data_IF_058197219034
#
_entry.id   IF_058197219034
#
_cell.length_a   1.000
_cell.length_b   1.000
_cell.length_c   1.000
_cell.angle_alpha   90.00
_cell.angle_beta   90.00
_cell.angle_gamma   90.00
#
_symmetry.space_group_name_H-M   'P 1'
#
loop_
_entity.id
_entity.type
_entity.pdbx_description
1 polymer ?
#
# COMPACT_ATOMS: atom_id res chain seq x y z
N UNK A 1 -4.93 2.36 -11.41
CA UNK A 1 -4.82 2.27 -12.93
C UNK A 1 -6.42 2.38 -13.61
N UNK A 2 -6.79 0.99 -13.11
CA UNK A 2 -8.41 1.34 -13.82
C UNK A 2 -9.32 2.39 -13.38
N UNK A 3 -9.00 3.25 -12.27
CA UNK A 3 -9.41 4.30 -10.99
C UNK A 3 -8.97 5.57 -11.78
N UNK A 4 -7.65 5.72 -12.27
CA UNK A 4 -7.57 6.74 -12.83
C UNK A 4 -6.47 7.30 -11.63
N UNK A 5 -6.26 6.64 -9.60
CA UNK A 5 -5.23 7.32 -8.93
C UNK A 5 -4.15 6.84 -8.98
N UNK A 6 -3.24 7.71 -8.61
CA UNK A 6 -1.77 7.48 -8.53
C UNK A 6 -1.41 7.31 -7.02
N UNK A 7 -2.15 7.15 -6.46
CA UNK A 7 -1.83 7.22 -4.88
C UNK A 7 -2.67 6.13 -4.22
N UNK A 8 -2.05 4.48 -3.30
CA UNK A 8 -2.96 3.77 -2.94
C UNK A 8 -2.51 3.72 -1.04
N UNK A 9 -3.77 3.48 -0.23
CA UNK A 9 -2.70 3.16 1.16
C UNK A 9 -3.41 2.04 1.39
N UNK A 10 -2.79 0.24 2.24
CA UNK A 10 -3.04 -0.45 2.45
C UNK A 10 -3.33 -0.57 4.00
N UNK A 11 -3.97 -0.45 4.69
CA UNK A 11 -4.26 -0.35 5.94
C UNK A 11 -4.47 -1.83 6.37
N UNK A 12 -3.05 -1.65 7.13
CA UNK A 12 -3.07 -3.26 8.18
C UNK A 12 -3.50 -3.06 9.43
N UNK A 13 -4.57 -4.38 9.56
CA UNK A 13 -4.83 -4.77 10.77
C UNK A 13 -3.92 -4.40 11.76
N UNK A 14 -3.76 -3.78 13.08
CA UNK A 14 -2.45 -3.95 13.86
C UNK A 14 -2.40 -4.51 14.79
N UNK A 15 -2.95 -5.81 15.33
CA UNK A 15 -2.40 -6.78 15.51
C UNK A 15 -1.61 -7.68 15.27
N UNK A 16 -1.32 -7.13 13.63
CA UNK A 16 -0.24 -8.50 12.70
C UNK A 16 1.03 -7.57 12.35
N UNK A 17 1.83 -7.00 13.11
CA UNK A 17 2.90 -6.74 13.10
C UNK A 17 3.79 -6.60 12.32
N UNK A 18 4.22 -8.61 12.17
CA UNK A 18 5.17 -9.02 11.19
C UNK A 18 4.85 -9.18 9.92
N UNK A 19 3.67 -9.32 9.70
CA UNK A 19 2.49 -9.03 8.35
C UNK A 19 2.88 -7.66 7.63
N UNK A 20 2.74 -6.71 8.43
CA UNK A 20 3.02 -5.46 8.03
C UNK A 20 4.14 -5.04 7.75
N UNK A 21 5.49 -5.60 8.14
CA UNK A 21 7.05 -5.43 8.07
C UNK A 21 7.12 -6.30 6.93
N UNK A 22 6.88 -7.85 6.46
CA UNK A 22 6.64 -8.18 5.44
C UNK A 22 6.16 -7.60 4.04
N UNK A 23 4.73 -7.07 4.21
CA UNK A 23 4.53 -5.92 3.58
C UNK A 23 5.13 -5.07 2.99
N UNK A 24 6.04 -4.55 3.84
CA UNK A 24 6.84 -2.71 3.66
C UNK A 24 7.89 -3.58 2.62
N UNK A 25 8.76 -4.70 3.15
CA UNK A 25 9.54 -5.40 2.58
C UNK A 25 9.49 -5.56 0.96
N UNK A 26 7.82 -6.06 0.78
CA UNK A 26 7.36 -6.42 -0.72
C UNK A 26 7.12 -5.38 -1.51
N UNK A 27 6.78 -4.27 -0.67
CA UNK A 27 6.54 -3.05 -1.33
C UNK A 27 7.97 -2.44 -2.15
N UNK A 28 8.74 -2.61 -1.08
CA UNK A 28 10.21 -2.14 -1.52
C UNK A 28 10.83 -3.19 -2.79
N UNK A 29 10.69 -4.47 -2.63
CA UNK A 29 10.93 -5.68 -3.86
C UNK A 29 10.08 -4.52 -5.05
N UNK A 30 9.12 -4.40 -5.04
CA UNK A 30 8.45 -3.97 -5.83
C UNK A 30 8.32 -2.66 -6.58
N UNK A 31 9.10 -1.99 -6.03
CA UNK A 31 9.48 -0.92 -6.26
C UNK A 31 11.39 -0.73 -6.87
N UNK A 32 11.68 -1.49 -6.65
CA UNK A 32 13.55 -1.89 -6.99
C UNK A 32 12.49 -2.74 -8.38
N UNK A 33 12.29 -4.11 -8.12
CA UNK A 33 11.32 -4.83 -9.72
C UNK A 33 10.78 -3.74 -10.89
N UNK A 34 10.01 -2.05 -10.44
CA UNK A 34 9.81 -1.57 -11.16
C UNK A 34 8.61 -1.79 -11.47
N UNK A 35 7.83 -2.82 -10.62
CA UNK A 35 6.14 -2.83 -10.38
C UNK A 35 5.40 -1.71 -9.67
N UNK A 36 6.37 -0.91 -8.80
CA UNK A 36 5.44 0.28 -8.12
C UNK A 36 6.22 1.50 -7.79
N UNK A 37 5.66 2.31 -8.12
CA UNK A 37 6.90 4.02 -7.99
C UNK A 37 6.12 4.58 -9.65
N UNK A 38 7.29 5.13 -9.78
CA UNK A 38 6.77 6.02 -11.45
C UNK A 38 7.22 5.18 -12.39
N UNK A 39 6.57 5.53 -13.64
CA UNK A 39 6.42 4.84 -14.79
C UNK A 39 6.73 3.60 -15.11
N UNK A 40 5.70 2.71 -14.16
CA UNK A 40 5.74 1.77 -13.78
C UNK A 40 6.09 0.55 -15.08
N UNK A 41 7.22 -0.31 -15.30
CA UNK A 41 7.19 -0.78 -16.76
C UNK A 41 6.90 0.10 -17.84
N UNK A 42 8.02 0.84 -18.04
CA UNK A 42 7.48 2.13 -18.74
C UNK A 42 6.17 2.41 -19.73
N UNK A 43 5.18 2.28 -19.16
CA UNK A 43 3.96 2.57 -19.67
C UNK A 43 3.31 4.18 -19.12
N UNK A 44 4.33 4.92 -18.67
CA UNK A 44 3.54 6.41 -18.32
C UNK A 44 2.76 6.51 -17.09
N UNK A 45 2.12 5.39 -16.73
CA UNK A 45 1.66 4.96 -15.41
C UNK A 45 2.57 5.30 -14.35
N UNK A 46 2.06 6.08 -13.36
CA UNK A 46 2.89 6.12 -11.86
C UNK A 46 1.68 5.91 -10.31
N UNK A 47 2.05 4.97 -10.03
CA UNK A 47 1.29 4.86 -8.85
C UNK A 47 2.28 4.16 -7.52
N UNK A 48 1.80 5.06 -6.46
CA UNK A 48 2.28 4.57 -5.44
C UNK A 48 1.66 4.10 -4.16
N UNK A 49 1.82 3.39 -3.56
CA UNK A 49 1.30 2.40 -2.01
C UNK A 49 2.41 2.58 -1.04
N UNK A 50 1.21 2.60 0.22
CA UNK A 50 1.78 3.05 1.44
C UNK A 50 1.28 1.93 2.23
N UNK A 51 2.38 1.53 3.12
CA UNK A 51 1.30 0.69 4.44
C UNK A 51 0.72 1.26 5.18
N UNK A 52 -0.15 1.25 5.79
CA UNK A 52 -0.57 2.12 6.76
C UNK A 52 -1.22 0.87 8.27
N UNK A 53 -0.29 1.24 9.41
CA UNK A 53 -0.78 0.02 10.51
C UNK A 53 -1.39 1.13 11.18
N UNK A 54 -2.65 -0.07 11.43
CA UNK A 54 -3.55 0.04 12.89
C UNK A 54 -3.14 0.26 14.21
N UNK A 55 -4.07 0.76 15.15
CA UNK A 55 -3.16 0.77 16.37
C UNK A 55 -4.14 -0.12 17.11
N UNK A 56 -5.12 -0.86 16.78
CA UNK A 56 -6.21 -2.00 17.51
C UNK A 56 -7.54 -1.08 17.44
N UNK A 57 -7.80 -0.57 16.78
CA UNK A 57 -9.18 0.11 17.01
C UNK A 57 -10.17 -0.82 15.74
N UNK A 58 -11.03 -1.38 16.65
CA UNK A 58 -11.84 -2.36 15.61
C UNK A 58 -13.30 -1.16 14.82
N UNK A 59 -13.23 0.05 14.81
CA UNK A 59 -14.00 0.92 14.00
C UNK A 59 -13.13 1.26 12.55
N UNK A 60 -11.94 1.25 12.77
CA UNK A 60 -11.07 1.57 11.99
C UNK A 60 -11.06 0.88 10.66
N UNK A 61 -11.48 0.12 10.20
CA UNK A 61 -11.86 -0.41 9.29
C UNK A 61 -12.68 -0.52 8.65
N UNK A 62 -13.74 0.27 8.74
CA UNK A 62 -15.08 0.87 8.04
C UNK A 62 -14.68 1.91 6.93
N UNK A 63 -14.99 1.91 5.73
CA UNK A 63 -14.76 2.72 4.87
C UNK A 63 -14.38 4.25 5.12
N UNK A 64 -15.69 5.08 5.85
CA UNK A 64 -15.76 6.10 6.60
C UNK A 64 -14.59 6.44 7.49
N UNK A 65 -14.02 5.66 8.27
CA UNK A 65 -13.29 5.89 9.29
C UNK A 65 -11.72 5.52 9.08
N UNK A 66 -11.37 5.19 7.69
CA UNK A 66 -10.42 5.05 6.69
C UNK A 66 -9.39 5.95 6.15
#
# INVERSE_FOLDING_TARGET
YAMGITVGYNYIHGEIWNEYKIFEEALEEARRAGFLGDNILGSGFNFQLHAHHGYGAYICGEETAL
#
